data_IF_315048628430
#
_entry.id   IF_315048628430
#
_cell.length_a   1.000
_cell.length_b   1.000
_cell.length_c   1.000
_cell.angle_alpha   90.00
_cell.angle_beta   90.00
_cell.angle_gamma   90.00
#
_symmetry.space_group_name_H-M   'P 1'
#
loop_
_entity.id
_entity.type
_entity.pdbx_description
1 polymer ?
#
# COMPACT_ATOMS: atom_id res chain seq x y z
N UNK A 1 -9.53 1.30 23.70
CA UNK A 1 -9.42 2.78 22.96
C UNK A 1 -8.71 2.58 21.75
N UNK A 2 -7.31 2.07 22.52
CA UNK A 2 -6.58 2.39 21.03
C UNK A 2 -6.46 1.31 20.15
N UNK A 3 -7.37 -0.20 20.60
CA UNK A 3 -7.59 -1.03 19.93
C UNK A 3 -8.48 -0.84 18.90
N UNK A 4 -9.90 -0.59 19.69
CA UNK A 4 -11.04 -0.09 18.27
C UNK A 4 -10.38 1.05 17.30
N UNK A 5 -9.50 2.01 18.13
CA UNK A 5 -9.17 3.21 16.53
C UNK A 5 -8.36 2.33 15.78
N UNK A 6 -7.67 1.91 16.46
CA UNK A 6 -6.75 0.84 15.38
C UNK A 6 -7.12 -0.56 14.37
N UNK A 7 -8.29 -0.69 14.85
CA UNK A 7 -9.36 -1.79 13.75
C UNK A 7 -10.03 -1.22 12.96
N UNK A 8 -10.41 0.40 13.34
CA UNK A 8 -10.75 1.17 12.35
C UNK A 8 -10.46 1.22 10.92
N UNK A 9 -8.85 2.06 11.93
CA UNK A 9 -7.87 2.02 10.81
C UNK A 9 -7.74 1.23 9.90
N UNK A 10 -7.05 -0.26 10.44
CA UNK A 10 -7.17 -1.18 8.97
C UNK A 10 -8.41 -1.59 8.65
N UNK A 11 -9.46 -1.39 8.48
CA UNK A 11 -10.35 -1.86 7.91
C UNK A 11 -10.89 -0.56 6.94
N UNK A 12 -10.60 0.83 7.05
CA UNK A 12 -10.81 1.77 6.37
C UNK A 12 -9.70 1.74 5.47
N UNK A 13 -8.01 1.22 5.95
CA UNK A 13 -6.98 0.86 4.42
C UNK A 13 -7.24 -0.31 3.37
N UNK A 14 -7.91 -1.46 4.41
CA UNK A 14 -8.64 -2.55 3.94
C UNK A 14 -9.44 -1.99 2.92
N UNK A 15 -10.40 -1.23 2.90
CA UNK A 15 -11.18 -1.00 1.60
C UNK A 15 -11.10 -0.18 0.78
N UNK A 16 -9.88 0.47 1.30
CA UNK A 16 -8.31 1.28 0.09
C UNK A 16 -8.20 -0.03 -0.65
N UNK A 17 -7.63 -1.07 0.00
CA UNK A 17 -6.83 -1.88 -1.17
C UNK A 17 -7.76 -2.17 -2.09
N UNK A 18 -9.42 -2.93 -1.34
CA UNK A 18 -10.49 -3.48 -1.79
C UNK A 18 -10.81 -2.47 -3.55
N UNK A 19 -10.77 -1.74 -3.59
CA UNK A 19 -10.96 -0.31 -4.25
C UNK A 19 -9.81 -0.34 -5.27
N UNK A 20 -8.58 -0.87 -4.97
CA UNK A 20 -7.80 -0.78 -5.96
C UNK A 20 -7.74 -1.50 -7.29
N UNK A 21 -7.15 -0.87 -8.32
CA UNK A 21 -7.77 -1.62 -9.40
C UNK A 21 -6.32 -2.59 -9.33
N UNK A 22 -6.56 -3.95 -10.01
CA UNK A 22 -5.74 -5.01 -10.71
C UNK A 22 -4.93 -4.46 -11.69
N UNK A 23 -4.27 -3.50 -11.51
CA UNK A 23 -3.35 -2.59 -12.94
C UNK A 23 -2.09 -2.18 -11.92
N UNK A 24 -1.15 -1.86 -13.07
CA UNK A 24 0.35 -1.54 -12.87
C UNK A 24 0.03 -0.02 -12.37
N UNK A 25 1.21 0.35 -11.50
CA UNK A 25 1.53 1.88 -10.99
C UNK A 25 2.20 1.65 -9.88
N UNK A 26 2.24 2.81 -9.14
CA UNK A 26 2.94 3.31 -7.98
C UNK A 26 1.87 3.39 -6.86
N UNK A 27 2.22 3.18 -5.83
CA UNK A 27 1.04 3.60 -4.38
C UNK A 27 2.46 4.43 -3.44
N UNK A 28 1.59 4.93 -2.57
CA UNK A 28 2.27 5.78 -1.35
C UNK A 28 1.67 5.35 -0.12
N UNK A 29 2.42 5.63 1.17
CA UNK A 29 1.63 5.23 2.05
C UNK A 29 2.01 6.36 3.13
N UNK A 30 1.00 6.89 3.88
CA UNK A 30 1.25 8.22 4.71
C UNK A 30 0.58 7.76 6.15
N UNK A 31 1.11 8.50 6.73
CA UNK A 31 0.91 8.74 8.35
C UNK A 31 0.14 9.28 8.77
N UNK A 32 -0.30 9.41 10.45
CA UNK A 32 -1.12 10.37 10.74
C UNK A 32 -0.99 11.86 10.40
N UNK A 33 -0.04 12.59 10.22
CA UNK A 33 0.43 13.77 9.83
C UNK A 33 0.34 13.76 8.35
N UNK A 34 0.09 12.93 7.62
CA UNK A 34 0.02 13.00 6.43
C UNK A 34 1.07 13.22 5.43
N UNK A 35 2.43 12.27 5.76
CA UNK A 35 3.48 12.41 5.09
C UNK A 35 3.96 11.06 4.82
N UNK A 36 4.70 10.90 3.70
CA UNK A 36 5.15 9.99 2.97
C UNK A 36 5.94 8.99 3.84
N UNK A 37 5.23 7.65 4.17
CA UNK A 37 6.39 6.70 4.94
C UNK A 37 6.69 5.51 3.98
N UNK A 38 6.43 5.21 2.49
CA UNK A 38 6.91 4.35 2.02
C UNK A 38 6.17 4.61 0.54
N UNK A 39 6.64 4.51 -0.82
CA UNK A 39 6.43 4.32 -1.96
C UNK A 39 7.20 3.15 -2.54
N UNK A 40 6.23 2.55 -3.59
CA UNK A 40 6.58 0.98 -4.19
C UNK A 40 6.12 1.26 -5.27
N UNK A 41 6.48 0.49 -6.25
CA UNK A 41 5.87 0.27 -7.52
C UNK A 41 5.64 -1.36 -7.63
N UNK A 42 4.11 -1.40 -8.58
CA UNK A 42 3.59 -3.20 -8.33
C UNK A 42 3.09 -2.95 -9.93
N UNK A 43 3.37 -3.94 -10.68
CA UNK A 43 2.30 -4.72 -11.69
C UNK A 43 1.22 -5.26 -11.48
N UNK A 44 0.55 -5.03 -10.02
CA UNK A 44 -0.73 -5.25 -10.08
C UNK A 44 -0.86 -4.42 -8.59
N UNK A 45 -1.50 -3.28 -8.79
CA UNK A 45 -1.10 -2.69 -6.86
C UNK A 45 -2.52 -3.40 -6.14
N UNK A 46 -3.20 -3.86 -6.26
CA UNK A 46 -4.39 -4.40 -5.53
C UNK A 46 -3.39 -5.83 -4.74
N UNK A 47 -2.88 -6.77 -5.49
CA UNK A 47 -2.21 -7.40 -5.04
C UNK A 47 -0.86 -7.15 -4.26
N UNK A 48 -0.34 -6.69 -4.67
CA UNK A 48 1.27 -5.90 -3.99
C UNK A 48 0.53 -5.07 -2.80
N UNK A 49 -0.63 -4.12 -2.97
CA UNK A 49 -0.61 -3.32 -1.32
C UNK A 49 -1.61 -4.67 -0.34
N UNK A 50 -2.46 -5.32 -1.21
CA UNK A 50 -3.24 -6.14 -0.05
C UNK A 50 -2.33 -7.09 0.64
N UNK A 51 -1.00 -7.16 0.11
CA UNK A 51 -0.17 -8.70 0.81
C UNK A 51 0.80 -7.65 2.10
N UNK A 52 0.41 -6.65 2.12
CA UNK A 52 1.05 -5.76 3.58
C UNK A 52 0.16 -6.45 4.49
N UNK A 53 -0.89 -6.69 4.06
CA UNK A 53 -2.44 -6.46 5.34
C UNK A 53 -2.83 -8.16 5.56
N UNK A 54 -1.67 -9.18 4.74
CA UNK A 54 -2.30 -10.92 5.08
C UNK A 54 -1.94 -10.89 6.64
N UNK A 55 -2.41 -11.46 7.35
CA UNK A 55 -2.25 -12.07 8.50
C UNK A 55 -0.98 -13.04 8.79
N UNK A 56 -1.07 -13.67 7.39
CA UNK A 56 0.88 -14.15 7.17
C UNK A 56 1.86 -14.01 7.02
N UNK A 57 1.83 -12.66 7.29
CA UNK A 57 2.97 -11.92 7.24
C UNK A 57 3.87 -11.19 8.59
N UNK A 58 5.18 -12.51 8.92
CA UNK A 58 5.77 -12.32 9.54
C UNK A 58 6.51 -11.32 9.89
N UNK A 59 6.94 -10.76 9.10
CA UNK A 59 8.12 -9.62 8.44
C UNK A 59 7.83 -8.66 9.80
N UNK A 60 8.66 -8.56 10.67
CA UNK A 60 8.48 -7.54 11.85
C UNK A 60 8.66 -6.00 11.34
N UNK A 61 9.00 -5.90 9.88
CA UNK A 61 9.44 -4.59 9.45
C UNK A 61 8.10 -4.38 8.60
N UNK A 62 7.45 -4.61 8.14
CA UNK A 62 6.36 -5.04 6.99
C UNK A 62 4.92 -4.09 8.48
N UNK A 63 4.99 -5.39 9.44
CA UNK A 63 4.23 -5.08 10.76
C UNK A 63 4.42 -3.83 11.18
N UNK A 64 5.44 -3.11 11.50
CA UNK A 64 5.83 -2.16 11.58
C UNK A 64 5.30 -0.44 10.93
N UNK A 65 5.84 -1.31 9.78
CA UNK A 65 5.41 -0.26 8.64
C UNK A 65 3.60 0.04 8.62
N UNK A 66 3.17 -1.45 8.65
CA UNK A 66 1.61 -1.23 8.20
C UNK A 66 1.18 -0.58 9.79
N UNK A 67 1.55 -0.72 10.50
CA UNK A 67 0.95 -0.04 11.96
C UNK A 67 1.13 1.51 12.09
N UNK A 68 2.16 2.20 11.06
CA UNK A 68 1.73 3.54 10.79
C UNK A 68 0.99 3.84 9.94
N UNK A 69 0.73 3.13 8.74
CA UNK A 69 -0.18 3.59 7.65
C UNK A 69 -1.49 4.08 8.02
N UNK A 70 -1.88 5.32 8.12
CA UNK A 70 -3.04 5.94 8.19
C UNK A 70 -3.41 5.91 6.52
N UNK A 71 -3.11 6.29 5.48
CA UNK A 71 -3.60 6.50 4.41
C UNK A 71 -2.85 5.97 3.20
N UNK A 72 -3.12 5.42 2.11
CA UNK A 72 -2.89 5.07 1.03
C UNK A 72 -3.35 5.90 -0.26
N UNK A 73 -2.09 6.35 -0.96
CA UNK A 73 -2.73 6.67 -2.11
C UNK A 73 -1.71 5.99 -3.76
N UNK A 74 -2.36 6.11 -4.72
CA UNK A 74 -1.94 5.11 -5.95
C UNK A 74 -2.00 5.83 -7.39
N UNK A 75 -1.31 5.46 -8.21
CA UNK A 75 -1.35 6.53 -9.58
C UNK A 75 -1.03 4.85 -10.37
N UNK A 76 -2.25 4.88 -11.34
CA UNK A 76 -2.29 3.80 -12.46
C UNK A 76 -1.00 4.52 -13.66
N UNK A 77 -0.55 3.63 -13.93
CA UNK A 77 0.41 3.90 -15.26
C UNK A 77 0.31 2.78 -16.41
N UNK A 78 0.62 3.00 -17.41
CA UNK A 78 0.46 2.12 -18.77
C UNK A 78 1.20 0.83 -18.54
N UNK A 79 1.32 0.08 -19.07
CA UNK A 79 2.00 -0.90 -19.13
C UNK A 79 3.79 -0.38 -20.04
N UNK A 80 3.21 0.43 -21.25
CA UNK A 80 4.70 1.11 -21.72
C UNK A 80 5.41 1.66 -20.97
N UNK A 81 4.78 2.74 -20.08
CA UNK A 81 5.35 3.62 -19.21
C UNK A 81 6.37 2.67 -17.96
N UNK A 82 5.46 1.62 -16.88
CA UNK A 82 6.00 0.55 -16.49
C UNK A 82 7.36 0.24 -17.29
N UNK A 83 7.14 -0.49 -18.71
CA UNK A 83 8.45 -1.26 -19.13
C UNK A 83 9.70 -0.33 -19.22
N UNK A 84 9.34 0.91 -19.51
CA UNK A 84 10.43 2.07 -19.59
C UNK A 84 11.55 1.97 -18.01
N UNK A 85 10.90 2.14 -17.42
CA UNK A 85 11.07 2.36 -15.96
C UNK A 85 12.25 1.35 -15.84
N UNK A 86 11.53 0.06 -15.90
CA UNK A 86 12.32 -1.12 -16.04
C UNK A 86 13.64 -1.13 -16.62
N UNK A 87 13.34 -0.66 -17.88
CA UNK A 87 14.76 -0.67 -18.48
C UNK A 87 15.61 0.53 -18.15
N UNK A 88 15.28 1.22 -17.38
CA UNK A 88 16.14 2.18 -17.60
C UNK A 88 16.84 2.01 -15.92
N UNK A 89 17.10 0.88 -15.47
CA UNK A 89 18.06 0.11 -13.89
C UNK A 89 18.79 -0.67 -14.66
#
# INVERSE_FOLDING_TARGET
MKKEENEARLEGLKAIVKAMPEKPGSYQFYDADGEIIYVGKAKNLKSRVSSYFHTDVDRFKTKVLVSKICDISYTVVNTEKMRYYLKTH
#
